data_IF_334205455708
#
_entry.id   IF_334205455708
#
_cell.length_a   1.000
_cell.length_b   1.000
_cell.length_c   1.000
_cell.angle_alpha   90.00
_cell.angle_beta   90.00
_cell.angle_gamma   90.00
#
_symmetry.space_group_name_H-M   'P 1'
#
loop_
_entity.id
_entity.type
_entity.pdbx_description
1 polymer ?
#
# COMPACT_ATOMS: atom_id res chain seq x y z
N UNK A 1 18.84 2.96 25.77
CA UNK A 1 18.42 1.94 25.28
C UNK A 1 18.65 2.38 23.26
N UNK A 2 18.80 1.38 22.56
CA UNK A 2 19.07 1.66 21.00
C UNK A 2 17.71 1.91 20.27
N UNK A 3 17.73 3.33 19.53
CA UNK A 3 16.54 2.94 18.93
C UNK A 3 16.32 1.99 17.98
N UNK A 4 14.72 1.30 17.66
CA UNK A 4 14.99 0.64 16.83
C UNK A 4 14.50 1.32 15.53
N UNK A 5 14.95 0.87 14.30
CA UNK A 5 15.08 2.21 13.21
C UNK A 5 14.03 1.07 12.54
N UNK A 6 13.38 -0.20 12.49
CA UNK A 6 12.55 -0.68 12.07
C UNK A 6 11.01 -0.12 12.36
N UNK A 7 10.86 1.22 13.30
CA UNK A 7 9.86 1.91 13.27
C UNK A 7 9.44 2.79 12.60
N UNK A 8 10.16 3.24 11.74
CA UNK A 8 10.49 4.77 11.14
C UNK A 8 9.69 4.03 10.10
N UNK A 9 9.74 3.06 8.96
CA UNK A 9 8.41 2.96 7.77
C UNK A 9 7.36 2.57 8.07
N UNK A 10 7.28 2.14 9.50
CA UNK A 10 5.79 1.70 9.77
C UNK A 10 5.20 3.40 10.35
N UNK A 11 6.06 3.54 11.07
CA UNK A 11 5.50 5.71 11.38
C UNK A 11 5.25 6.44 9.75
N UNK A 12 6.01 6.11 9.40
CA UNK A 12 5.90 7.25 7.79
C UNK A 12 4.86 7.01 6.62
N UNK A 13 4.76 5.31 6.16
CA UNK A 13 4.53 5.44 5.28
C UNK A 13 2.88 4.37 5.78
N UNK A 14 2.59 3.90 6.91
CA UNK A 14 1.97 2.74 7.30
C UNK A 14 0.74 3.36 8.03
N UNK A 15 1.37 4.58 9.18
CA UNK A 15 0.34 5.26 9.71
C UNK A 15 -0.45 6.17 9.05
N UNK A 16 -1.65 6.11 9.05
CA UNK A 16 -3.09 7.10 8.77
C UNK A 16 -3.38 8.24 8.96
N UNK A 17 -3.50 8.91 8.06
CA UNK A 17 -4.02 10.50 8.84
C UNK A 17 -5.10 10.36 9.34
N UNK A 18 -4.59 11.90 10.43
CA UNK A 18 -5.80 12.22 11.81
C UNK A 18 -6.14 11.30 12.80
N UNK A 19 -5.55 9.87 12.48
CA UNK A 19 -5.54 8.96 13.83
C UNK A 19 -4.10 10.04 14.85
N UNK A 20 -4.79 9.46 16.06
CA UNK A 20 -3.91 9.74 17.61
C UNK A 20 -3.18 8.74 17.56
N UNK A 21 -1.86 8.65 17.77
CA UNK A 21 -0.11 8.12 18.76
C UNK A 21 -0.48 8.35 19.83
N UNK A 22 -0.87 7.80 20.98
CA UNK A 22 -0.87 8.14 22.67
C UNK A 22 0.65 8.12 22.78
N UNK A 23 1.74 8.41 23.11
CA UNK A 23 2.90 8.13 23.98
C UNK A 23 3.19 8.89 25.41
N UNK A 24 2.79 8.12 26.58
CA UNK A 24 3.21 7.74 27.93
C UNK A 24 4.13 9.05 27.99
N UNK A 25 3.48 10.03 28.85
CA UNK A 25 4.85 11.28 28.96
C UNK A 25 6.06 10.91 30.33
N UNK A 26 6.74 9.91 29.41
CA UNK A 26 8.00 9.62 30.55
C UNK A 26 8.69 9.81 29.68
N UNK A 27 10.37 9.43 30.46
CA UNK A 27 11.73 9.84 29.09
C UNK A 27 11.75 8.99 27.88
N UNK A 28 11.36 7.95 28.10
CA UNK A 28 11.45 6.82 27.19
C UNK A 28 10.56 6.97 25.93
N UNK A 29 9.69 7.56 25.65
CA UNK A 29 8.39 7.34 24.93
C UNK A 29 8.58 8.71 24.49
N UNK A 30 8.76 9.86 25.18
CA UNK A 30 8.97 10.84 24.41
C UNK A 30 10.11 11.34 23.86
N UNK A 31 11.33 10.68 24.18
CA UNK A 31 12.45 10.56 23.53
C UNK A 31 12.69 10.13 22.21
N UNK A 32 11.79 8.59 22.47
CA UNK A 32 11.27 7.85 20.80
C UNK A 32 10.43 8.54 20.14
N UNK A 33 9.71 9.00 20.19
CA UNK A 33 8.72 10.16 19.30
C UNK A 33 9.81 10.98 18.66
N UNK A 34 10.60 11.73 19.61
CA UNK A 34 11.65 12.88 19.33
C UNK A 34 12.41 12.15 18.07
N UNK A 35 13.00 10.87 18.55
CA UNK A 35 13.69 10.39 17.50
C UNK A 35 13.13 9.77 16.20
N UNK A 36 11.77 9.77 16.45
CA UNK A 36 11.29 9.36 14.87
C UNK A 36 10.84 10.78 14.36
N UNK A 37 10.67 12.17 14.46
CA UNK A 37 10.27 12.86 14.11
C UNK A 37 11.58 13.34 13.21
N UNK A 38 12.96 13.99 14.30
CA UNK A 38 13.97 14.26 14.21
C UNK A 38 15.43 13.55 13.77
N UNK A 39 15.36 12.41 14.11
CA UNK A 39 16.63 11.27 13.78
C UNK A 39 17.06 11.07 15.61
N UNK A 40 18.16 10.08 15.44
CA UNK A 40 18.62 9.83 16.48
C UNK A 40 20.10 11.11 16.74
N UNK A 41 20.34 11.97 17.63
CA UNK A 41 21.26 12.60 17.55
C UNK A 41 21.08 14.02 16.44
N UNK A 42 19.62 13.94 16.01
CA UNK A 42 19.73 15.04 15.09
C UNK A 42 19.94 14.63 13.53
N UNK A 43 20.71 13.47 13.74
CA UNK A 43 21.13 12.54 12.46
C UNK A 43 20.08 12.66 11.19
N UNK A 44 19.67 12.77 10.36
CA UNK A 44 19.85 12.49 9.12
C UNK A 44 19.06 11.10 8.52
N UNK A 45 17.67 10.83 9.12
CA UNK A 45 17.01 9.36 8.73
C UNK A 45 16.97 9.25 7.34
N UNK A 46 17.09 7.91 7.67
CA UNK A 46 16.68 7.75 5.31
C UNK A 46 15.65 6.62 5.64
N UNK A 47 14.59 6.57 4.37
CA UNK A 47 13.46 5.98 4.63
C UNK A 47 13.51 5.15 3.33
N UNK A 48 13.31 4.07 3.03
CA UNK A 48 13.22 3.09 1.49
C UNK A 48 11.87 3.07 0.90
N UNK A 49 11.48 3.86 0.01
CA UNK A 49 10.48 3.56 -0.34
C UNK A 49 10.27 4.02 -2.00
N UNK A 50 8.82 3.50 -2.41
CA UNK A 50 8.59 4.31 -4.06
C UNK A 50 9.02 5.75 -4.31
N UNK A 51 9.54 6.30 -5.15
CA UNK A 51 9.52 7.64 -5.72
C UNK A 51 8.40 7.74 -6.74
N UNK A 52 7.37 7.96 -6.39
CA UNK A 52 6.16 8.17 -7.43
C UNK A 52 7.07 8.55 -8.81
N UNK A 53 7.75 9.33 -9.06
CA UNK A 53 8.41 10.45 -9.86
C UNK A 53 9.45 9.37 -10.64
N UNK A 54 10.34 9.07 -10.23
CA UNK A 54 11.11 8.01 -10.36
C UNK A 54 10.39 7.46 -11.10
N UNK A 55 9.52 6.15 -10.57
CA UNK A 55 8.81 5.29 -11.03
C UNK A 55 9.74 4.00 -10.54
N UNK A 56 10.46 4.03 -9.47
CA UNK A 56 11.14 2.73 -8.92
C UNK A 56 11.22 3.49 -7.51
N UNK A 57 11.85 1.95 -6.81
CA UNK A 57 12.11 2.27 -5.23
C UNK A 57 13.57 3.00 -5.20
N UNK A 58 13.19 3.56 -4.25
CA UNK A 58 14.40 4.91 -4.08
C UNK A 58 15.02 5.33 -1.98
N UNK A 59 15.71 5.29 -1.79
CA UNK A 59 16.27 5.71 -1.01
C UNK A 59 15.75 7.06 -0.83
N UNK A 60 14.80 7.89 0.42
CA UNK A 60 14.68 9.36 0.48
C UNK A 60 14.99 9.53 1.61
N UNK A 61 15.93 10.59 1.92
CA UNK A 61 16.83 11.37 2.62
C UNK A 61 16.47 12.04 3.70
N UNK A 62 15.97 12.42 4.69
CA UNK A 62 15.56 13.59 5.37
C UNK A 62 16.45 14.65 5.19
N UNK A 63 15.57 15.84 4.68
CA UNK A 63 16.16 17.48 4.88
C UNK A 63 15.76 18.07 6.36
N UNK A 64 16.43 17.77 7.27
CA UNK A 64 17.03 18.48 8.27
C UNK A 64 16.49 20.20 8.55
N UNK A 65 14.78 20.30 8.21
CA UNK A 65 15.07 22.37 8.89
C UNK A 65 14.51 21.98 10.01
N UNK A 66 16.06 22.38 11.03
CA UNK A 66 15.64 22.92 12.09
C UNK A 66 15.71 24.25 12.05
N UNK A 67 14.59 25.63 12.98
CA UNK A 67 14.58 26.46 12.90
C UNK A 67 16.19 26.66 13.64
N UNK A 68 16.45 27.75 13.26
CA UNK A 68 17.24 29.11 13.73
C UNK A 68 17.39 28.96 15.46
N UNK A 69 16.63 29.35 15.87
CA UNK A 69 16.53 28.93 17.26
C UNK A 69 16.40 28.12 18.23
N UNK A 70 16.45 26.69 17.52
CA UNK A 70 16.72 25.37 17.99
C UNK A 70 18.30 24.82 17.39
N UNK A 71 18.59 25.06 16.36
CA UNK A 71 20.38 24.86 16.10
C UNK A 71 21.23 25.01 17.15
N UNK A 72 20.67 26.34 17.26
CA UNK A 72 21.42 27.18 18.84
C UNK A 72 21.69 26.55 19.41
N UNK A 73 20.35 26.18 20.45
CA UNK A 73 19.84 25.56 21.82
C UNK A 73 21.08 23.65 21.25
N UNK A 74 20.67 23.44 20.29
CA UNK A 74 20.95 22.04 20.10
C UNK A 74 22.70 21.91 19.81
N UNK A 75 23.33 22.77 19.29
CA UNK A 75 24.56 22.64 19.37
C UNK A 75 25.05 22.96 20.86
N UNK A 76 24.41 23.48 21.79
CA UNK A 76 25.24 24.21 23.42
C UNK A 76 25.33 22.66 24.34
N UNK A 77 23.89 21.96 24.24
CA UNK A 77 23.69 20.40 24.66
C UNK A 77 24.46 19.32 23.82
N UNK A 78 25.91 18.71 24.18
CA UNK A 78 26.26 17.71 23.91
C UNK A 78 25.05 16.61 24.28
N UNK A 79 24.99 15.83 23.43
CA UNK A 79 24.59 14.22 23.63
C UNK A 79 23.14 13.50 24.19
N UNK A 80 22.78 14.61 24.79
CA UNK A 80 21.00 13.97 25.63
C UNK A 80 20.36 14.80 25.67
N UNK A 81 18.93 14.86 25.21
CA UNK A 81 17.92 16.03 25.27
C UNK A 81 17.01 15.14 26.35
N UNK A 82 16.83 16.13 27.46
CA UNK A 82 15.92 15.46 28.89
C UNK A 82 14.34 16.14 27.97
N UNK A 83 13.60 14.85 28.65
CA UNK A 83 12.40 15.00 28.38
C UNK A 83 11.18 16.58 28.30
N UNK A 84 11.80 17.27 29.56
CA UNK A 84 11.62 18.95 29.56
C UNK A 84 11.41 19.76 28.60
N UNK A 85 12.92 19.37 27.82
CA UNK A 85 13.63 20.39 26.66
C UNK A 85 12.04 20.13 25.70
N UNK A 86 12.54 18.45 25.25
CA UNK A 86 11.63 18.22 24.24
C UNK A 86 9.89 18.12 24.41
N UNK A 87 9.47 18.58 25.47
CA UNK A 87 8.20 19.00 25.64
C UNK A 87 7.81 20.48 25.43
N UNK A 88 8.80 21.31 26.20
CA UNK A 88 9.04 22.66 25.91
C UNK A 88 8.87 23.41 24.36
N UNK A 89 9.34 22.19 23.76
CA UNK A 89 9.76 22.18 22.33
C UNK A 89 8.60 21.82 21.46
N UNK A 90 7.99 21.04 21.53
CA UNK A 90 6.63 20.63 21.08
C UNK A 90 5.66 21.62 21.39
N UNK A 91 5.81 21.97 22.26
CA UNK A 91 4.54 23.38 22.55
C UNK A 91 5.09 24.30 21.91
N UNK A 92 5.92 24.74 21.57
CA UNK A 92 6.18 25.89 20.88
C UNK A 92 6.32 25.33 19.33
N UNK A 93 6.53 24.52 18.87
CA UNK A 93 6.01 23.89 17.58
C UNK A 93 5.27 22.95 17.29
N UNK A 94 4.14 22.56 17.39
CA UNK A 94 3.01 22.47 17.95
C UNK A 94 2.92 21.19 16.24
N UNK A 95 3.34 21.98 15.15
CA UNK A 95 2.78 21.70 13.92
C UNK A 95 4.59 21.32 13.45
N UNK A 96 4.93 19.89 12.80
CA UNK A 96 6.29 19.34 12.38
C UNK A 96 6.59 19.17 11.02
N UNK A 97 6.87 19.88 10.47
CA UNK A 97 6.78 19.44 8.73
C UNK A 97 8.63 18.61 8.52
N UNK A 98 8.08 17.15 8.12
CA UNK A 98 9.25 16.36 7.57
C UNK A 98 9.23 16.57 6.18
N UNK A 99 10.70 16.86 5.55
CA UNK A 99 11.08 16.83 4.34
C UNK A 99 11.66 15.68 4.01
N UNK A 100 11.93 14.63 2.84
CA UNK A 100 12.50 14.00 2.61
C UNK A 100 13.06 13.86 0.80
N UNK A 101 14.10 14.37 0.08
CA UNK A 101 14.49 13.87 -1.00
C UNK A 101 14.91 12.98 -1.37
N UNK A 102 14.79 12.44 -2.50
CA UNK A 102 14.89 11.21 -3.40
C UNK A 102 16.71 11.39 -3.72
N UNK A 103 17.25 9.98 -3.42
CA UNK A 103 18.74 9.71 -3.66
C UNK A 103 19.18 10.17 -5.02
N UNK A 104 18.45 9.59 -5.70
CA UNK A 104 18.15 10.03 -7.60
C UNK A 104 18.01 11.02 -8.14
N UNK A 105 17.21 11.90 -7.53
CA UNK A 105 16.89 13.26 -7.97
C UNK A 105 16.49 14.01 -6.89
N UNK A 106 17.40 15.17 -6.23
CA UNK A 106 17.10 15.53 -5.38
C UNK A 106 15.68 16.56 -5.51
N UNK A 107 15.20 16.91 -6.89
CA UNK A 107 13.82 17.72 -6.78
C UNK A 107 12.74 16.70 -6.49
N UNK A 108 12.59 15.16 -6.53
CA UNK A 108 11.90 14.37 -6.16
C UNK A 108 11.69 14.41 -4.24
N UNK A 109 10.29 15.01 -3.81
CA UNK A 109 10.07 14.84 -2.51
C UNK A 109 9.16 14.55 -2.15
N UNK A 110 9.57 13.39 -0.81
CA UNK A 110 8.04 13.47 -0.31
C UNK A 110 8.08 14.50 1.58
N UNK A 111 6.93 14.41 1.73
CA UNK A 111 6.86 15.52 2.54
C UNK A 111 5.32 14.81 3.52
N UNK A 112 6.08 14.97 4.96
CA UNK A 112 4.80 14.83 6.32
C UNK A 112 4.56 15.90 6.99
N UNK A 113 3.62 16.04 7.16
CA UNK A 113 3.22 17.09 8.55
C UNK A 113 2.66 16.21 10.45
N UNK A 114 3.18 16.63 11.13
CA UNK A 114 2.54 16.20 12.44
C UNK A 114 1.73 17.11 13.02
N UNK A 115 1.19 16.81 13.77
CA UNK A 115 0.72 17.98 14.98
C UNK A 115 0.76 17.14 16.64
N UNK A 116 0.85 17.95 17.56
CA UNK A 116 1.81 17.30 18.96
C UNK A 116 0.54 17.82 19.69
N UNK A 117 -0.23 17.33 20.55
CA UNK A 117 -1.05 18.01 21.69
C UNK A 117 0.14 17.51 23.08
N UNK A 118 -0.13 17.94 23.63
CA UNK A 118 0.45 17.46 25.51
C UNK A 118 -0.59 18.04 26.41
N UNK A 119 -0.76 16.74 26.89
CA UNK A 119 -2.02 17.07 27.82
C UNK A 119 -0.71 16.34 29.54
N UNK A 120 -1.26 16.07 30.57
CA UNK A 120 -0.85 15.75 31.83
C UNK A 120 -0.37 14.34 31.80
N UNK A 121 -0.74 13.71 31.39
CA UNK A 121 0.16 12.54 31.65
C UNK A 121 0.52 11.59 29.85
N UNK A 122 0.05 12.41 28.81
CA UNK A 122 0.68 11.67 27.49
C UNK A 122 0.73 13.07 26.44
N UNK A 123 1.40 12.93 25.59
CA UNK A 123 1.90 13.04 24.57
C UNK A 123 1.35 12.85 23.10
N UNK A 124 0.52 13.00 22.21
CA UNK A 124 -0.29 12.70 21.58
C UNK A 124 0.15 13.50 20.26
N UNK A 125 0.34 12.33 18.88
CA UNK A 125 0.95 13.04 17.54
C UNK A 125 0.14 12.29 16.68
N UNK A 126 -0.20 12.63 16.01
CA UNK A 126 -1.07 13.15 15.31
C UNK A 126 -0.47 13.71 13.42
N UNK A 127 -0.41 12.40 12.62
CA UNK A 127 0.23 12.56 11.22
C UNK A 127 -1.25 13.68 10.35
N UNK A 128 -1.28 14.93 10.07
CA UNK A 128 -2.06 15.67 9.58
C UNK A 128 -1.84 16.53 7.85
N UNK A 129 -0.89 15.82 7.58
CA UNK A 129 -0.47 15.87 5.92
C UNK A 129 0.28 15.18 5.62
N UNK A 130 0.40 14.75 4.11
CA UNK A 130 1.18 13.80 3.90
C UNK A 130 1.35 14.50 2.22
N UNK A 131 2.29 14.32 1.06
CA UNK A 131 2.68 14.83 -0.22
C UNK A 131 3.97 13.44 -0.71
N UNK A 132 3.86 12.59 -1.62
CA UNK A 132 2.86 12.71 -2.32
C UNK A 132 1.55 11.67 -1.19
N UNK A 133 0.45 11.25 -1.85
CA UNK A 133 -0.49 10.83 -1.35
C UNK A 133 0.04 9.06 -0.84
N UNK A 134 -0.37 8.37 0.46
CA UNK A 134 -0.05 7.33 0.72
C UNK A 134 -0.43 5.87 -0.17
N UNK A 135 -1.69 6.14 -1.04
CA UNK A 135 -1.73 5.66 -2.27
C UNK A 135 -0.94 5.85 -3.51
N UNK A 136 0.19 6.92 -3.32
CA UNK A 136 1.47 7.24 -4.72
C UNK A 136 2.39 6.84 -4.25
N UNK A 137 2.69 6.79 -2.72
CA UNK A 137 3.86 6.07 -1.95
C UNK A 137 4.11 4.28 -2.34
N UNK A 138 2.97 3.47 -1.77
CA UNK A 138 2.27 2.54 -2.15
C UNK A 138 2.42 1.95 -3.84
N UNK A 139 2.49 2.67 -4.29
CA UNK A 139 2.52 2.35 -5.41
C UNK A 139 3.30 1.62 -7.02
N UNK A 140 5.19 1.28 -6.29
CA UNK A 140 5.69 0.28 -6.19
C UNK A 140 4.85 -0.84 -7.30
N UNK A 141 4.65 -1.17 -5.32
CA UNK A 141 3.57 -2.94 -5.56
C UNK A 141 2.12 -2.97 -6.50
N UNK A 142 1.84 -2.23 -6.51
CA UNK A 142 0.71 -2.01 -7.27
C UNK A 142 1.14 -1.60 -9.08
N UNK A 143 1.74 -1.07 -9.31
CA UNK A 143 1.91 -0.66 -10.73
C UNK A 143 2.08 -1.65 -11.84
N UNK A 144 3.00 -2.89 -11.28
CA UNK A 144 2.86 -4.13 -11.97
C UNK A 144 1.66 -4.78 -12.08
N UNK A 145 0.60 -4.24 -11.36
CA UNK A 145 -0.97 -4.52 -11.62
C UNK A 145 -1.55 -3.94 -12.48
N UNK A 146 -1.10 -2.55 -12.87
CA UNK A 146 -1.77 -1.75 -14.09
C UNK A 146 -2.34 -2.74 -15.40
N UNK A 147 -1.57 -3.24 -15.85
CA UNK A 147 -1.24 -3.92 -17.17
C UNK A 147 -2.50 -4.70 -17.05
N UNK A 148 -2.69 -6.22 -15.89
CA UNK A 148 -3.64 -7.03 -15.80
C UNK A 148 -4.72 -6.72 -15.24
N UNK A 149 -4.93 -5.47 -14.77
CA UNK A 149 -6.23 -5.14 -14.10
C UNK A 149 -6.41 -3.73 -15.59
N UNK A 150 -5.96 -3.41 -15.98
CA UNK A 150 -6.39 -2.70 -16.89
C UNK A 150 -6.63 -0.76 -15.91
N UNK A 151 -6.66 -0.14 -16.61
CA UNK A 151 -7.25 1.79 -16.35
C UNK A 151 -8.33 1.57 -15.17
N UNK A 152 -9.15 1.05 -15.40
CA UNK A 152 -10.46 1.25 -14.68
C UNK A 152 -10.44 0.73 -13.33
N UNK A 153 -10.13 -0.65 -13.53
CA UNK A 153 -9.87 -1.65 -11.95
C UNK A 153 -8.49 -1.35 -11.14
N UNK A 154 -7.70 -0.44 -12.02
CA UNK A 154 -6.50 -0.12 -11.08
C UNK A 154 -6.51 1.00 -10.12
N UNK A 155 -7.27 1.73 -10.71
CA UNK A 155 -8.06 3.46 -10.13
C UNK A 155 -8.81 2.76 -9.07
N UNK A 156 -9.79 1.59 -9.38
CA UNK A 156 -10.91 1.10 -8.43
C UNK A 156 -9.36 0.79 -6.95
N UNK A 157 -8.36 -0.21 -7.41
CA UNK A 157 -7.57 -0.80 -6.32
C UNK A 157 -7.12 0.12 -5.36
N UNK A 158 -6.69 1.80 -6.21
CA UNK A 158 -6.25 2.79 -5.48
C UNK A 158 -6.76 3.30 -4.60
N UNK A 159 -7.86 3.55 -5.40
CA UNK A 159 -8.95 4.72 -4.15
C UNK A 159 -9.68 3.24 -3.05
N UNK A 160 -9.26 1.71 -3.17
CA UNK A 160 -9.74 1.37 -2.47
C UNK A 160 -8.77 1.38 -0.82
N UNK A 161 -7.44 1.17 -1.26
CA UNK A 161 -6.24 1.28 -0.73
C UNK A 161 -6.72 2.77 0.21
N UNK A 162 -6.24 3.47 -0.49
CA UNK A 162 -6.87 4.92 0.08
C UNK A 162 -7.95 5.21 1.03
N UNK A 163 -9.33 4.46 0.98
CA UNK A 163 -9.91 4.99 1.68
C UNK A 163 -10.03 3.98 2.79
N UNK A 164 -9.46 3.02 2.89
CA UNK A 164 -9.22 2.10 4.02
C UNK A 164 -7.63 2.72 5.12
N UNK A 165 -6.90 3.60 4.34
CA UNK A 165 -6.08 3.98 4.79
C UNK A 165 -6.58 5.22 5.80
N UNK A 166 -8.09 6.09 5.36
CA UNK A 166 -8.52 6.72 6.02
C UNK A 166 -9.82 6.41 7.16
N UNK A 167 -9.43 4.96 7.74
CA UNK A 167 -10.57 4.30 8.28
C UNK A 167 -12.00 4.28 7.51
N UNK A 168 -11.99 4.09 6.61
CA UNK A 168 -13.53 3.76 5.32
C UNK A 168 -13.42 2.58 4.68
N UNK A 169 -13.60 1.54 5.77
CA UNK A 169 -13.30 -0.08 5.39
C UNK A 169 -14.60 -0.59 4.85
N UNK A 170 -16.03 0.17 4.89
CA UNK A 170 -16.86 -0.28 4.17
C UNK A 170 -17.09 0.11 2.20
N UNK A 171 -16.06 1.57 2.14
CA UNK A 171 -16.38 2.15 0.76
C UNK A 171 -15.04 1.48 0.22
N UNK A 172 -13.71 0.96 1.37
CA UNK A 172 -12.76 0.28 0.58
C UNK A 172 -13.49 -1.22 -0.18
N UNK A 173 -14.24 -2.04 0.72
CA UNK A 173 -14.75 -2.93 -0.05
C UNK A 173 -15.30 -2.95 -0.93
N UNK A 174 -15.53 -2.35 -1.04
CA UNK A 174 -16.80 -1.95 -2.40
C UNK A 174 -15.96 -2.01 -3.47
N UNK A 175 -14.65 -0.90 -3.53
CA UNK A 175 -14.34 -1.10 -4.48
C UNK A 175 -13.02 -2.67 -4.86
N UNK A 176 -12.68 -3.34 -3.68
CA UNK A 176 -12.25 -4.84 -3.44
C UNK A 176 -13.10 -5.34 -4.44
N UNK A 177 -14.53 -5.86 -4.07
CA UNK A 177 -15.95 -6.16 -4.60
C UNK A 177 -15.69 -6.59 -5.91
N UNK A 178 -15.67 -4.79 -6.59
CA UNK A 178 -15.87 -4.85 -7.99
C UNK A 178 -14.88 -5.29 -8.65
N UNK A 179 -13.53 -5.50 -7.85
CA UNK A 179 -12.24 -6.23 -8.68
C UNK A 179 -12.69 -7.87 -8.95
N UNK A 180 -13.40 -8.15 -7.85
CA UNK A 180 -13.19 -9.59 -7.76
C UNK A 180 -14.11 -10.13 -8.77
N UNK A 181 -15.24 -8.99 -8.95
CA UNK A 181 -16.75 -9.55 -9.51
C UNK A 181 -16.46 -9.08 -11.27
N UNK A 182 -16.14 -7.97 -11.46
CA UNK A 182 -16.06 -7.67 -12.83
C UNK A 182 -14.95 -7.90 -13.19
N UNK A 183 -13.63 -7.38 -12.70
CA UNK A 183 -12.71 -7.98 -13.45
C UNK A 183 -12.03 -9.55 -13.47
N UNK A 184 -11.89 -10.07 -12.20
CA UNK A 184 -12.19 -11.71 -12.20
C UNK A 184 -12.98 -12.49 -12.96
N UNK A 185 -14.35 -12.59 -12.15
CA UNK A 185 -14.91 -13.38 -12.75
C UNK A 185 -15.95 -12.83 -13.97
N UNK A 186 -16.09 -11.92 -13.88
CA UNK A 186 -16.99 -11.31 -15.50
C UNK A 186 -16.12 -11.89 -16.78
N UNK A 187 -14.74 -10.98 -16.51
CA UNK A 187 -13.86 -11.21 -17.56
C UNK A 187 -13.63 -13.45 -17.82
N UNK A 188 -13.71 -13.87 -17.02
CA UNK A 188 -13.65 -15.02 -16.88
C UNK A 188 -14.89 -15.99 -17.58
N UNK A 189 -16.41 -15.37 -17.26
CA UNK A 189 -17.37 -15.72 -17.78
C UNK A 189 -17.34 -15.18 -19.36
N UNK A 190 -16.97 -14.07 -19.66
CA UNK A 190 -16.76 -13.85 -21.25
C UNK A 190 -16.05 -14.24 -21.86
N UNK A 191 -14.62 -14.49 -21.37
CA UNK A 191 -13.67 -15.86 -22.28
C UNK A 191 -14.79 -17.14 -22.49
N UNK A 192 -15.31 -17.93 -21.64
CA UNK A 192 -15.79 -18.90 -21.65
C UNK A 192 -16.78 -18.91 -22.58
N UNK A 193 -17.78 -17.78 -22.66
CA UNK A 193 -18.61 -17.45 -23.86
C UNK A 193 -18.35 -17.54 -24.83
N UNK A 194 -16.79 -17.24 -25.11
CA UNK A 194 -16.20 -17.29 -26.34
C UNK A 194 -15.44 -18.25 -26.70
N UNK A 195 -14.98 -19.07 -26.15
CA UNK A 195 -13.83 -20.66 -26.09
C UNK A 195 -14.78 -21.37 -25.98
N UNK A 196 -16.14 -21.79 -25.22
CA UNK A 196 -16.29 -22.66 -25.14
C UNK A 196 -17.89 -23.09 -25.68
N UNK A 197 -17.83 -23.83 -27.00
CA UNK A 197 -18.76 -24.43 -27.49
C UNK A 197 -20.16 -24.68 -26.86
N UNK A 198 -20.01 -25.31 -25.41
CA UNK A 198 -20.86 -25.73 -24.63
C UNK A 198 -21.52 -25.45 -24.19
N UNK A 199 -21.04 -23.92 -24.13
CA UNK A 199 -21.67 -22.89 -23.12
C UNK A 199 -23.12 -22.86 -23.23
N UNK A 200 -23.52 -22.55 -21.85
CA UNK A 200 -24.82 -22.54 -21.49
C UNK A 200 -25.22 -21.55 -20.51
N UNK A 201 -25.83 -20.13 -20.93
CA UNK A 201 -25.74 -19.27 -20.01
C UNK A 201 -26.56 -19.32 -19.09
N UNK A 202 -27.58 -19.59 -19.33
CA UNK A 202 -29.28 -20.46 -17.83
C UNK A 202 -28.99 -21.21 -17.26
N UNK A 203 -27.82 -21.99 -17.56
CA UNK A 203 -27.06 -22.63 -16.72
C UNK A 203 -26.33 -22.42 -15.78
N UNK A 204 -25.48 -21.49 -16.73
CA UNK A 204 -24.53 -20.75 -15.31
C UNK A 204 -25.03 -19.91 -14.66
N UNK A 205 -25.69 -19.33 -14.55
CA UNK A 205 -27.00 -18.23 -14.35
C UNK A 205 -27.32 -18.63 -12.88
N UNK A 206 -28.05 -19.77 -12.70
CA UNK A 206 -28.47 -21.02 -12.30
C UNK A 206 -27.48 -21.35 -10.70
N UNK A 207 -26.30 -21.15 -11.35
CA UNK A 207 -25.42 -21.67 -10.07
C UNK A 207 -25.28 -20.86 -8.61
N UNK A 208 -24.77 -20.94 -8.00
CA UNK A 208 -24.64 -20.65 -6.55
C UNK A 208 -23.11 -20.79 -6.78
N UNK A 209 -22.31 -19.02 -5.92
CA UNK A 209 -21.52 -18.42 -6.47
C UNK A 209 -20.20 -19.56 -6.11
N UNK A 210 -19.93 -20.25 -5.34
CA UNK A 210 -18.94 -21.45 -5.44
C UNK A 210 -18.79 -22.12 -6.42
N UNK A 211 -20.15 -22.69 -7.24
CA UNK A 211 -20.42 -23.31 -8.58
C UNK A 211 -20.00 -22.86 -9.42
N UNK A 212 -20.34 -21.33 -9.91
CA UNK A 212 -19.97 -20.24 -10.72
C UNK A 212 -18.26 -20.30 -11.03
N UNK A 213 -17.92 -20.01 -9.67
CA UNK A 213 -15.97 -20.10 -9.68
C UNK A 213 -15.56 -21.35 -10.54
N UNK A 214 -16.02 -22.47 -9.53
CA UNK A 214 -15.69 -23.75 -10.60
C UNK A 214 -16.21 -23.66 -11.67
N UNK A 215 -16.79 -23.57 -12.16
CA UNK A 215 -17.46 -24.18 -13.53
C UNK A 215 -16.45 -23.31 -14.58
N UNK A 216 -15.70 -21.80 -14.41
CA UNK A 216 -14.92 -21.03 -14.73
C UNK A 216 -13.16 -21.21 -14.36
N UNK A 217 -13.07 -22.70 -14.03
CA UNK A 217 -11.90 -23.35 -13.57
C UNK A 217 -10.63 -22.86 -15.08
N UNK A 218 -11.33 -23.16 -16.00
CA UNK A 218 -10.19 -23.31 -17.14
C UNK A 218 -9.77 -21.83 -17.25
N UNK A 219 -10.81 -20.68 -17.14
CA UNK A 219 -10.89 -19.89 -17.67
C UNK A 219 -10.54 -17.94 -16.35
N UNK A 220 -9.86 -19.08 -14.98
CA UNK A 220 -9.86 -18.21 -14.15
C UNK A 220 -8.59 -18.22 -13.01
N UNK A 221 -8.09 -17.58 -11.92
CA UNK A 221 -7.00 -17.83 -11.72
C UNK A 221 -7.35 -19.15 -10.52
N UNK A 222 -6.59 -20.51 -10.68
CA UNK A 222 -6.28 -21.40 -9.50
C UNK A 222 -6.13 -21.14 -8.34
N UNK A 223 -5.47 -19.79 -7.96
CA UNK A 223 -5.19 -19.14 -6.93
C UNK A 223 -7.19 -19.05 -6.02
N UNK A 224 -8.13 -18.73 -6.72
CA UNK A 224 -9.35 -18.26 -6.81
C UNK A 224 -10.39 -19.47 -6.84
N UNK A 225 -9.80 -20.37 -7.48
CA UNK A 225 -10.64 -21.62 -7.23
C UNK A 225 -10.37 -22.57 -5.86
N UNK A 226 -9.24 -22.43 -5.48
CA UNK A 226 -8.92 -23.11 -4.99
C UNK A 226 -9.42 -22.18 -3.36
N UNK A 227 -9.85 -20.79 -3.78
CA UNK A 227 -10.20 -20.06 -2.51
C UNK A 227 -11.81 -19.31 -2.67
N UNK A 228 -12.61 -20.23 -3.43
CA UNK A 228 -14.13 -19.91 -3.65
C UNK A 228 -14.77 -19.45 -3.12
N UNK A 229 -14.62 -19.20 -1.34
CA UNK A 229 -15.08 -18.70 -0.12
C UNK A 229 -15.33 -17.16 -0.51
N UNK A 230 -14.23 -16.71 -1.32
CA UNK A 230 -13.84 -15.46 -0.90
C UNK A 230 -15.56 -14.53 -2.09
N UNK A 231 -14.99 -15.14 -3.13
CA UNK A 231 -17.11 -14.79 -3.63
C UNK A 231 -18.21 -14.67 -2.63
N UNK A 232 -18.14 -15.58 -2.17
CA UNK A 232 -19.09 -15.43 -0.70
C UNK A 232 -18.86 -14.34 0.18
N UNK A 233 -17.88 -13.78 0.32
CA UNK A 233 -17.81 -12.72 1.17
C UNK A 233 -17.77 -11.45 0.36
N UNK A 234 -17.57 -11.51 -0.64
CA UNK A 234 -17.81 -9.90 -0.90
C UNK A 234 -19.15 -9.82 -2.12
N UNK A 235 -19.99 -10.87 -2.17
CA UNK A 235 -21.21 -10.80 -2.53
C UNK A 235 -22.26 -11.16 -1.20
N UNK A 236 -21.58 -11.45 -0.18
CA UNK A 236 -22.85 -10.56 1.31
C UNK A 236 -22.91 -9.68 1.15
N UNK A 237 -24.05 -9.06 1.33
CA UNK A 237 -24.33 -7.41 1.56
C UNK A 237 -23.13 -7.01 2.67
N UNK A 238 -22.65 -5.95 2.14
CA UNK A 238 -21.98 -5.09 2.58
C UNK A 238 -22.82 -3.97 3.95
N UNK A 239 -24.46 -4.30 3.95
CA UNK A 239 -24.80 -3.66 5.01
C UNK A 239 -24.93 -4.52 6.70
N UNK A 240 -24.21 -5.96 6.62
CA UNK A 240 -24.34 -6.96 7.63
C UNK A 240 -23.15 -6.62 8.70
N UNK A 241 -21.98 -5.85 7.69
CA UNK A 241 -20.69 -5.81 8.68
C UNK A 241 -20.46 -4.07 9.00
N UNK A 242 -19.92 -3.84 10.51
CA UNK A 242 -19.23 -2.57 10.70
C UNK A 242 -18.15 -2.38 9.75
N UNK A 243 -17.87 -0.99 10.36
CA UNK A 243 -16.97 -0.20 9.55
C UNK A 243 -15.70 -1.00 9.50
N UNK A 244 -15.81 -1.42 11.37
CA UNK A 244 -14.14 -2.20 11.55
C UNK A 244 -14.06 -3.59 11.44
N UNK A 245 -15.42 -3.93 11.18
CA UNK A 245 -15.12 -5.62 10.98
C UNK A 245 -14.74 -5.56 9.10
N UNK A 246 -15.59 -3.87 8.45
CA UNK A 246 -14.87 -4.08 6.68
C UNK A 246 -13.13 -4.00 7.08
N UNK A 247 -12.61 -3.22 8.00
CA UNK A 247 -11.34 -2.79 8.09
C UNK A 247 -10.65 -4.24 8.06
N UNK A 248 -11.67 -5.14 8.77
CA UNK A 248 -10.49 -6.14 9.56
C UNK A 248 -10.42 -7.34 8.46
N UNK A 249 -11.54 -7.36 7.32
CA UNK A 249 -11.33 -7.72 6.39
C UNK A 249 -10.61 -7.60 5.10
N UNK A 250 -10.44 -6.30 4.91
CA UNK A 250 -9.78 -5.45 4.03
C UNK A 250 -8.02 -6.20 3.42
N UNK A 251 -7.17 -6.19 4.85
CA UNK A 251 -5.94 -7.38 4.28
C UNK A 251 -6.49 -8.42 3.20
N UNK A 252 -6.97 -9.12 3.77
CA UNK A 252 -7.09 -10.57 3.61
C UNK A 252 -7.88 -10.54 1.81
N UNK A 253 -8.96 -9.57 1.61
CA UNK A 253 -9.28 -9.51 0.73
C UNK A 253 -8.01 -8.84 -0.63
N UNK A 254 -7.45 -7.88 -0.35
CA UNK A 254 -6.65 -7.27 -0.82
C UNK A 254 -5.37 -8.01 -1.20
N UNK A 255 -5.29 -9.25 -0.21
CA UNK A 255 -4.27 -10.20 -0.67
C UNK A 255 -4.51 -11.42 -1.39
N UNK A 256 -5.77 -11.14 -1.22
CA UNK A 256 -6.41 -12.85 -2.43
C UNK A 256 -6.22 -11.79 -3.64
N UNK A 257 -7.02 -10.28 -4.48
CA UNK A 257 -6.13 -10.19 -5.36
C UNK A 257 -5.08 -10.04 -6.04
N UNK A 258 -4.09 -9.50 -5.12
CA UNK A 258 -3.01 -9.54 -5.17
C UNK A 258 -2.09 -10.74 -5.53
N UNK A 259 -2.56 -12.26 -4.77
CA UNK A 259 -2.02 -13.07 -5.27
C UNK A 259 -2.47 -13.86 -6.78
N UNK A 260 -4.22 -13.54 -6.54
CA UNK A 260 -5.05 -13.92 -8.10
C UNK A 260 -3.53 -13.23 -8.98
N UNK A 261 -3.56 -11.58 -9.06
CA UNK A 261 -2.44 -10.95 -10.11
C UNK A 261 -1.63 -11.70 -10.59
N UNK A 262 -0.42 -11.58 -9.29
CA UNK A 262 0.89 -12.77 -9.05
C UNK A 262 0.61 -13.68 -10.51
N UNK A 263 -0.06 -14.87 -9.80
CA UNK A 263 -0.67 -15.88 -10.90
C UNK A 263 -0.73 -15.15 -11.93
N UNK A 264 -1.67 -14.17 -12.55
CA UNK A 264 -1.88 -14.00 -13.97
C UNK A 264 -0.92 -13.36 -14.40
N UNK A 265 0.08 -12.52 -13.78
CA UNK A 265 1.07 -11.67 -14.53
C UNK A 265 2.60 -13.42 -14.98
N UNK A 266 2.37 -14.15 -13.81
CA UNK A 266 2.95 -15.50 -14.49
C UNK A 266 2.60 -16.56 -15.62
N UNK A 267 1.48 -16.53 -15.57
CA UNK A 267 1.06 -17.25 -16.95
C UNK A 267 0.93 -16.90 -17.91
N UNK A 268 1.00 -15.27 -18.12
CA UNK A 268 1.22 -14.14 -19.11
C UNK A 268 2.69 -14.30 -19.71
N UNK A 269 4.14 -14.38 -18.26
CA UNK A 269 4.95 -14.78 -18.51
C UNK A 269 5.54 -15.88 -19.10
N UNK A 270 4.57 -17.05 -19.07
CA UNK A 270 5.12 -18.09 -19.24
C UNK A 270 4.67 -18.51 -20.86
N UNK A 271 3.88 -18.14 -21.03
CA UNK A 271 3.05 -17.73 -22.76
C UNK A 271 3.54 -16.79 -23.30
N UNK A 272 4.06 -16.22 -22.66
CA UNK A 272 5.53 -15.20 -23.99
C UNK A 272 6.74 -15.80 -24.23
N UNK A 273 6.98 -16.64 -22.85
CA UNK A 273 8.23 -17.78 -22.89
C UNK A 273 7.40 -18.72 -24.41
N UNK A 274 6.47 -19.37 -24.15
CA UNK A 274 6.56 -20.52 -25.26
C UNK A 274 6.16 -19.49 -26.56
N UNK A 275 5.79 -18.39 -26.87
CA UNK A 275 5.55 -17.78 -28.07
C UNK A 275 7.16 -17.87 -28.76
N UNK A 276 7.99 -16.84 -27.48
CA UNK A 276 9.48 -17.12 -28.02
C UNK A 276 9.88 -18.01 -28.45
N UNK A 277 10.41 -19.11 -27.79
CA UNK A 277 10.58 -20.64 -28.17
C UNK A 277 10.01 -20.95 -29.34
N UNK A 278 8.91 -20.97 -29.89
CA UNK A 278 7.90 -21.49 -31.26
C UNK A 278 8.42 -20.15 -32.07
N UNK A 279 8.55 -19.24 -31.77
CA UNK A 279 9.03 -18.28 -32.93
C UNK A 279 10.88 -18.65 -33.73
N UNK A 280 11.44 -18.81 -32.53
CA UNK A 280 13.36 -18.93 -32.39
C UNK A 280 13.17 -20.70 -33.20
N UNK A 281 12.45 -21.32 -32.61
CA UNK A 281 12.58 -22.64 -34.00
C UNK A 281 12.01 -22.26 -35.28
N UNK A 282 10.69 -21.57 -35.89
CA UNK A 282 11.06 -21.52 -37.11
C UNK A 282 11.80 -20.76 -37.40
N UNK A 283 12.24 -20.10 -36.73
CA UNK A 283 13.44 -19.16 -37.28
C UNK A 283 14.53 -20.09 -38.06
N UNK A 284 15.26 -20.65 -36.96
CA UNK A 284 15.94 -22.03 -36.97
C UNK A 284 15.71 -23.54 -38.19
N UNK A 285 14.51 -23.14 -38.41
CA UNK A 285 14.02 -24.50 -39.44
C UNK A 285 14.61 -23.52 -40.62
N UNK A 286 13.84 -22.47 -41.09
CA UNK A 286 14.42 -21.07 -42.65
C UNK A 286 15.26 -21.34 -42.77
N UNK A 287 15.95 -21.21 -41.82
CA UNK A 287 17.52 -21.24 -41.88
C UNK A 287 18.42 -22.72 -42.50
N UNK A 288 17.85 -23.61 -42.17
CA UNK A 288 18.19 -24.80 -42.61
C UNK A 288 17.42 -25.24 -44.05
N UNK A 289 16.71 -24.43 -44.53
CA UNK A 289 16.58 -24.87 -45.70
C UNK A 289 17.24 -23.40 -46.80
N UNK A 290 18.12 -22.94 -46.52
CA UNK A 290 19.18 -22.33 -47.45
C UNK A 290 20.70 -23.04 -47.48
#
# INVERSE_FOLDING_TARGET
MSFDRTLIPVFYLEYPLYKKLDFPKNDEQVIILFKLLYGEHLSRFHLDTYCPECKKESTFNQIVIIPDDLQIELQKKSTFYDRATIEKWFEKTPFIPIHLSCSRNSNHTIFFAFHIEIEEETVFCTKVGQYPSSADIAVDELERYRKPLGKQHFQEFRKAIGLNAHGVGSGALIYLRRIIENKFIKDAEEKAQKLDSNWNEAHYESLRAEEKIKHLEPYISKYLVENKKVYGIVSMGLHDLSEEECLEYFPTLRSVIKLTLNEIIRQQEEEEKKLVSTQLNKIHQERKKK
#
